data_IF_747717534525
#
_entry.id   IF_747717534525
#
_cell.length_a   1.000
_cell.length_b   1.000
_cell.length_c   1.000
_cell.angle_alpha   90.00
_cell.angle_beta   90.00
_cell.angle_gamma   90.00
#
_symmetry.space_group_name_H-M   'P 1'
#
loop_
_entity.id
_entity.type
_entity.pdbx_description
1 polymer ?
#
# COMPACT_ATOMS: atom_id res chain seq x y z
N UNK A 1 37.13 -70.88 11.84
CA UNK A 1 37.08 -72.41 11.46
C UNK A 1 36.35 -72.45 10.06
N UNK A 2 37.19 -72.99 8.99
CA UNK A 2 36.87 -73.83 8.10
C UNK A 2 35.71 -73.43 7.10
N UNK A 3 36.10 -72.94 5.89
CA UNK A 3 36.36 -73.88 4.56
C UNK A 3 34.95 -74.23 4.32
N UNK A 4 34.53 -74.18 3.10
CA UNK A 4 35.39 -74.45 1.62
C UNK A 4 34.39 -74.73 0.50
N UNK A 5 34.97 -74.03 -0.18
CA UNK A 5 34.68 -74.53 -2.32
C UNK A 5 33.38 -75.29 -2.36
N UNK A 6 32.82 -75.12 -3.86
CA UNK A 6 33.82 -74.90 -4.98
C UNK A 6 32.57 -75.29 -6.29
N UNK A 7 32.88 -75.26 -7.74
CA UNK A 7 32.85 -75.54 -9.02
C UNK A 7 31.69 -75.14 -9.62
N UNK A 8 31.70 -73.76 -10.87
CA UNK A 8 31.74 -74.28 -12.13
C UNK A 8 30.92 -75.50 -12.91
N UNK A 9 30.68 -74.67 -13.97
CA UNK A 9 30.60 -75.60 -15.33
C UNK A 9 30.24 -74.76 -16.09
N UNK A 10 31.39 -74.46 -17.43
CA UNK A 10 30.65 -74.29 -18.79
C UNK A 10 29.97 -74.57 -19.35
N UNK A 11 28.95 -73.80 -20.33
CA UNK A 11 28.38 -74.38 -21.29
C UNK A 11 28.07 -73.53 -22.61
N UNK A 12 28.95 -73.56 -23.69
CA UNK A 12 28.97 -72.46 -24.58
C UNK A 12 27.62 -72.76 -25.55
N UNK A 13 27.54 -72.10 -26.40
CA UNK A 13 26.82 -72.32 -27.57
C UNK A 13 25.88 -70.90 -28.25
N UNK A 14 26.90 -70.72 -29.34
CA UNK A 14 26.89 -69.65 -30.72
C UNK A 14 25.62 -69.00 -30.70
N UNK A 15 25.73 -67.84 -31.53
CA UNK A 15 25.38 -67.22 -32.19
C UNK A 15 24.01 -67.04 -33.01
N UNK A 16 23.45 -66.11 -32.91
CA UNK A 16 22.55 -65.80 -34.22
C UNK A 16 22.51 -63.80 -34.15
N UNK A 17 23.27 -63.55 -35.10
CA UNK A 17 22.94 -61.88 -34.88
C UNK A 17 21.43 -61.79 -35.57
N UNK A 18 20.96 -60.37 -34.85
CA UNK A 18 19.77 -59.62 -35.63
C UNK A 18 19.86 -58.54 -35.13
N UNK A 19 20.24 -57.58 -36.14
CA UNK A 19 20.25 -56.81 -36.32
C UNK A 19 18.58 -55.76 -35.92
N UNK A 20 18.64 -54.62 -35.02
CA UNK A 20 17.48 -54.34 -34.77
C UNK A 20 18.12 -52.63 -34.88
N UNK A 21 17.37 -52.00 -36.02
CA UNK A 21 18.04 -50.54 -35.61
C UNK A 21 16.58 -50.10 -34.48
N UNK A 22 17.10 -49.93 -33.29
CA UNK A 22 15.90 -48.77 -32.89
C UNK A 22 16.67 -47.92 -32.75
N UNK A 23 15.76 -46.96 -33.25
CA UNK A 23 15.37 -45.51 -33.33
C UNK A 23 15.07 -44.96 -32.08
N UNK A 24 16.45 -44.34 -31.60
CA UNK A 24 16.74 -43.76 -30.71
C UNK A 24 15.38 -42.21 -31.05
N UNK A 25 14.28 -42.22 -30.34
CA UNK A 25 13.24 -40.87 -30.07
C UNK A 25 13.82 -39.89 -29.46
N UNK A 26 14.76 -39.12 -30.12
CA UNK A 26 14.91 -37.59 -29.26
C UNK A 26 13.84 -37.53 -28.81
N UNK A 27 13.81 -37.28 -27.39
CA UNK A 27 13.05 -36.59 -26.83
C UNK A 27 13.40 -34.99 -27.40
N UNK A 28 12.29 -34.86 -28.08
CA UNK A 28 12.54 -33.14 -28.33
C UNK A 28 11.70 -32.73 -26.82
N UNK A 29 12.65 -31.77 -26.16
CA UNK A 29 12.17 -31.37 -25.02
C UNK A 29 11.24 -30.13 -25.47
N UNK A 30 10.21 -29.87 -25.07
CA UNK A 30 9.28 -28.77 -25.75
C UNK A 30 9.77 -27.44 -24.82
N UNK A 31 10.85 -27.20 -25.88
CA UNK A 31 10.88 -25.17 -25.06
C UNK A 31 9.52 -24.91 -25.15
N UNK A 32 8.58 -24.45 -24.69
CA UNK A 32 7.51 -23.69 -24.28
C UNK A 32 8.66 -22.01 -24.70
N UNK A 33 7.77 -22.03 -25.83
CA UNK A 33 8.25 -20.33 -26.49
C UNK A 33 7.07 -19.55 -25.26
N UNK A 34 8.12 -18.85 -24.52
CA UNK A 34 7.79 -17.96 -23.49
C UNK A 34 7.03 -16.80 -24.89
N UNK A 35 6.23 -16.61 -25.41
CA UNK A 35 5.85 -15.95 -26.16
C UNK A 35 5.83 -14.56 -25.03
N UNK A 36 6.64 -13.66 -25.26
CA UNK A 36 7.11 -12.58 -24.56
C UNK A 36 5.74 -11.24 -24.81
N UNK A 37 4.74 -11.89 -24.15
CA UNK A 37 3.95 -10.55 -24.18
C UNK A 37 4.11 -9.41 -23.56
N UNK A 38 4.54 -8.39 -24.49
CA UNK A 38 4.88 -7.01 -24.66
C UNK A 38 3.79 -6.10 -24.05
N UNK A 39 4.05 -6.16 -22.50
CA UNK A 39 2.52 -4.74 -21.95
C UNK A 39 3.08 -3.30 -22.19
N UNK A 40 2.40 -2.82 -22.08
CA UNK A 40 2.33 -1.01 -22.36
C UNK A 40 2.51 -0.32 -20.91
N UNK A 41 3.02 0.33 -20.34
CA UNK A 41 3.65 1.36 -19.53
C UNK A 41 1.92 1.76 -18.84
N UNK A 42 1.43 1.90 -17.78
CA UNK A 42 -0.16 1.38 -16.90
C UNK A 42 -0.54 0.18 -16.68
N UNK A 43 -0.22 -0.55 -17.69
CA UNK A 43 -1.18 -2.08 -18.36
C UNK A 43 -0.03 -2.36 -16.47
N UNK A 44 -0.51 -3.66 -15.85
CA UNK A 44 -0.42 -4.37 -14.33
C UNK A 44 0.87 -5.69 -14.89
N UNK A 45 0.87 -5.79 -16.11
CA UNK A 45 1.75 -6.90 -16.60
C UNK A 45 2.89 -6.32 -16.89
N UNK A 46 3.03 -4.85 -17.23
CA UNK A 46 4.22 -4.38 -17.43
C UNK A 46 4.55 -3.69 -16.28
N UNK A 47 3.92 -3.34 -14.92
CA UNK A 47 4.94 -2.85 -13.40
C UNK A 47 5.10 -4.45 -13.05
N UNK A 48 4.17 -5.52 -13.54
CA UNK A 48 5.23 -6.71 -13.06
C UNK A 48 6.35 -7.31 -14.10
N UNK A 49 6.21 -7.04 -15.13
CA UNK A 49 7.66 -7.40 -15.69
C UNK A 49 8.62 -6.59 -14.83
N UNK A 50 8.56 -5.46 -14.85
CA UNK A 50 9.43 -4.44 -14.35
C UNK A 50 9.97 -4.63 -13.08
N UNK A 51 8.85 -5.12 -11.90
CA UNK A 51 9.42 -5.39 -10.90
C UNK A 51 9.93 -6.94 -10.41
N UNK A 52 9.82 -8.13 -11.27
CA UNK A 52 10.52 -9.00 -11.52
C UNK A 52 11.67 -8.92 -11.73
N UNK A 53 12.42 -7.87 -12.21
CA UNK A 53 13.88 -7.62 -12.48
C UNK A 53 14.53 -7.02 -10.86
N UNK A 54 13.50 -6.56 -9.99
CA UNK A 54 14.03 -6.15 -8.60
C UNK A 54 14.34 -6.98 -7.67
N UNK A 55 12.75 -7.85 -7.37
CA UNK A 55 12.50 -8.58 -6.59
C UNK A 55 11.27 -9.65 -6.62
N UNK A 56 11.87 -10.72 -6.00
CA UNK A 56 10.95 -12.00 -5.91
C UNK A 56 9.70 -11.41 -5.87
N UNK A 57 8.85 -11.27 -6.45
CA UNK A 57 7.23 -10.30 -6.52
C UNK A 57 6.65 -11.58 -5.92
N UNK A 58 5.32 -11.28 -5.20
CA UNK A 58 4.23 -12.24 -4.62
C UNK A 58 3.19 -11.52 -5.33
N UNK A 59 2.65 -13.01 -6.38
CA UNK A 59 1.45 -12.25 -6.97
C UNK A 59 0.24 -12.89 -6.38
N UNK A 60 -1.08 -11.80 -5.63
CA UNK A 60 -1.78 -12.29 -5.28
C UNK A 60 -3.08 -11.83 -6.21
N UNK A 61 -4.07 -12.93 -5.70
CA UNK A 61 -5.34 -13.31 -6.87
C UNK A 61 -6.41 -13.82 -6.34
N UNK A 62 -7.10 -12.86 -6.53
CA UNK A 62 -8.65 -13.58 -6.31
C UNK A 62 -9.18 -14.50 -7.11
N UNK A 63 -10.33 -15.12 -6.41
CA UNK A 63 -10.79 -16.28 -7.09
C UNK A 63 -11.07 -16.32 -8.58
N UNK A 64 -11.71 -14.87 -9.52
CA UNK A 64 -11.47 -15.35 -10.56
C UNK A 64 -10.32 -14.90 -11.17
N UNK A 65 -9.33 -14.43 -10.67
CA UNK A 65 -7.94 -14.35 -11.13
C UNK A 65 -7.84 -13.11 -11.97
N UNK A 66 -8.44 -12.56 -11.97
CA UNK A 66 -8.57 -11.05 -13.07
C UNK A 66 -8.01 -10.06 -11.47
N UNK A 67 -8.37 -9.81 -10.79
CA UNK A 67 -8.30 -9.13 -9.82
C UNK A 67 -7.05 -9.42 -8.75
N UNK A 68 -5.63 -8.78 -9.12
CA UNK A 68 -4.65 -9.04 -8.72
C UNK A 68 -3.74 -7.57 -7.63
N UNK A 69 -2.79 -8.28 -6.91
CA UNK A 69 -1.98 -7.38 -6.54
C UNK A 69 -0.62 -7.99 -6.59
N UNK A 70 0.74 -7.11 -6.75
CA UNK A 70 1.76 -7.16 -6.23
C UNK A 70 2.61 -7.15 -4.97
N UNK A 71 3.31 -7.80 -4.44
CA UNK A 71 4.00 -7.04 -3.24
C UNK A 71 4.70 -7.67 -3.07
N UNK A 72 5.51 -6.94 -2.24
CA UNK A 72 7.07 -7.03 -2.60
C UNK A 72 7.99 -7.23 -0.91
N UNK A 73 7.85 -7.90 -0.40
CA UNK A 73 8.92 -8.43 1.08
C UNK A 73 9.74 -7.25 1.12
N UNK A 74 10.86 -7.57 -0.14
CA UNK A 74 12.05 -6.74 -0.15
C UNK A 74 11.74 -5.04 -0.05
N UNK A 75 10.75 -4.47 -0.56
CA UNK A 75 10.08 -3.35 -0.13
C UNK A 75 8.89 -2.80 0.74
N UNK A 76 9.29 -3.62 2.05
CA UNK A 76 8.72 -3.38 3.30
C UNK A 76 7.41 -3.98 3.37
N UNK A 77 7.35 -5.05 2.18
CA UNK A 77 5.75 -5.91 2.17
C UNK A 77 4.39 -4.27 1.56
N UNK A 78 5.12 -3.59 0.38
CA UNK A 78 4.53 -3.06 0.31
C UNK A 78 3.58 -3.93 -0.97
N UNK A 79 1.86 -3.48 -1.14
CA UNK A 79 1.45 -3.29 -2.45
C UNK A 79 1.60 -2.17 -3.68
N UNK A 80 2.29 -2.72 -4.54
CA UNK A 80 2.73 -1.73 -5.75
C UNK A 80 1.51 -1.42 -6.43
N UNK A 81 1.11 -2.23 -6.65
CA UNK A 81 0.10 -2.09 -8.08
C UNK A 81 -1.37 -3.19 -7.25
N UNK A 82 -2.20 -2.48 -7.67
CA UNK A 82 -3.54 -3.64 -8.21
C UNK A 82 -4.15 -3.65 -9.81
N UNK A 83 -4.45 -4.59 -10.34
CA UNK A 83 -5.53 -4.78 -11.15
C UNK A 83 -7.17 -5.06 -10.94
N UNK A 84 -8.00 -5.45 -11.88
CA UNK A 84 -9.16 -5.78 -11.78
C UNK A 84 -9.33 -6.55 -12.91
N UNK A 85 -8.66 -6.29 -14.04
CA UNK A 85 -8.83 -6.89 -15.75
C UNK A 85 -7.40 -7.80 -15.90
N UNK A 86 -6.85 -8.41 -14.56
CA UNK A 86 -5.83 -9.46 -15.01
C UNK A 86 -4.64 -8.39 -15.90
N UNK A 87 -3.53 -9.42 -16.58
CA UNK A 87 -2.55 -8.31 -16.71
C UNK A 87 -2.23 -7.32 -17.68
N UNK A 88 -3.37 -7.65 -18.51
CA UNK A 88 -3.39 -6.61 -19.57
C UNK A 88 -4.81 -5.33 -19.11
N UNK A 89 -5.06 -5.47 -17.76
CA UNK A 89 -5.84 -4.53 -17.02
C UNK A 89 -4.91 -3.17 -16.90
N UNK A 90 -5.48 -2.09 -16.58
CA UNK A 90 -4.91 -0.89 -15.81
C UNK A 90 -4.62 -1.27 -14.47
N UNK A 91 -3.07 -0.64 -14.43
CA UNK A 91 -2.46 -0.73 -13.16
C UNK A 91 -2.90 0.14 -12.05
N UNK A 92 -3.36 0.48 -10.84
CA UNK A 92 -4.06 1.28 -10.11
C UNK A 92 -2.65 2.13 -9.30
N UNK A 93 -1.83 1.37 -8.61
CA UNK A 93 -0.72 2.25 -7.68
C UNK A 93 0.16 2.95 -8.71
N UNK A 94 0.86 3.90 -8.23
CA UNK A 94 1.92 4.38 -8.56
C UNK A 94 3.35 3.79 -8.47
N UNK A 95 3.92 3.23 -9.44
CA UNK A 95 4.94 3.01 -8.98
C UNK A 95 6.84 3.57 -10.27
N UNK A 96 6.91 4.22 -9.33
CA UNK A 96 8.43 5.24 -9.73
C UNK A 96 9.35 4.40 -9.97
N UNK A 97 9.16 4.10 -11.37
CA UNK A 97 10.57 3.10 -12.26
C UNK A 97 12.05 3.60 -12.14
N UNK A 98 11.84 5.07 -11.72
CA UNK A 98 13.46 6.07 -11.99
C UNK A 98 14.09 5.79 -10.14
N UNK A 99 13.19 5.50 -9.21
CA UNK A 99 13.77 5.07 -8.05
C UNK A 99 14.15 3.72 -7.83
N UNK A 100 13.99 3.08 -8.39
CA UNK A 100 14.54 1.26 -8.67
C UNK A 100 16.76 1.62 -9.32
N UNK A 101 16.51 2.46 -10.42
CA UNK A 101 18.02 2.63 -10.50
C UNK A 101 18.49 3.85 -10.24
N UNK A 102 18.24 4.63 -9.25
CA UNK A 102 18.99 5.75 -8.62
C UNK A 102 19.85 5.49 -7.47
N UNK A 103 20.63 5.88 -7.04
CA UNK A 103 21.39 5.90 -5.86
C UNK A 103 20.58 5.53 -4.71
N UNK A 104 20.82 5.03 -3.44
CA UNK A 104 19.96 5.54 -2.02
C UNK A 104 19.52 6.52 -1.53
N UNK A 105 18.62 7.12 -1.71
CA UNK A 105 18.71 8.41 -1.26
C UNK A 105 18.64 8.60 0.19
N UNK A 106 19.59 9.67 1.08
CA UNK A 106 19.54 9.15 2.43
C UNK A 106 18.13 9.60 3.39
N UNK A 107 17.40 10.51 2.60
CA UNK A 107 16.01 11.13 2.99
C UNK A 107 14.68 10.03 2.99
N UNK A 108 14.59 9.93 1.73
CA UNK A 108 13.52 8.63 1.69
C UNK A 108 13.52 7.64 -0.17
N UNK A 109 13.48 6.75 -0.11
CA UNK A 109 13.40 5.98 -1.67
C UNK A 109 12.24 6.05 -2.03
N UNK A 110 11.32 6.69 -2.83
CA UNK A 110 10.53 6.68 -3.23
C UNK A 110 10.23 5.34 -4.34
N UNK A 111 10.14 4.66 -4.02
CA UNK A 111 9.65 3.30 -5.03
C UNK A 111 8.28 3.56 -5.45
N UNK A 112 6.80 4.08 -4.79
CA UNK A 112 5.99 4.38 -5.16
C UNK A 112 5.06 3.30 -4.50
N UNK A 113 4.28 2.50 -4.46
CA UNK A 113 3.61 1.73 -3.67
C UNK A 113 2.00 2.01 -3.36
N UNK A 114 0.78 1.46 -4.31
CA UNK A 114 -0.80 1.53 -3.93
C UNK A 114 -1.08 1.37 -2.30
N UNK A 115 -0.40 0.57 -1.54
CA UNK A 115 -0.82 0.71 -0.11
C UNK A 115 1.04 0.36 0.57
N UNK A 116 1.54 1.17 1.13
CA UNK A 116 2.41 1.70 1.90
C UNK A 116 2.39 1.57 3.51
N UNK A 117 2.93 0.84 4.49
CA UNK A 117 3.13 0.77 5.85
C UNK A 117 4.43 1.64 5.93
N UNK A 118 3.71 3.13 6.98
CA UNK A 118 5.05 4.26 7.70
C UNK A 118 4.45 3.97 8.96
N UNK A 119 5.03 4.39 9.78
CA UNK A 119 5.32 4.72 11.47
C UNK A 119 5.21 6.29 11.85
N UNK A 120 4.74 6.58 12.24
CA UNK A 120 4.25 8.45 12.93
C UNK A 120 4.38 8.30 14.38
N UNK A 121 5.03 9.71 15.21
CA UNK A 121 4.83 10.53 13.99
C UNK A 121 6.08 11.08 13.31
N UNK A 122 5.58 11.84 12.50
CA UNK A 122 6.84 12.17 11.63
C UNK A 122 7.44 13.49 11.86
N UNK A 123 6.32 14.46 12.25
CA UNK A 123 7.13 15.57 13.50
C UNK A 123 7.11 15.90 14.41
N UNK A 124 7.27 16.77 15.46
CA UNK A 124 7.27 17.10 16.55
C UNK A 124 7.60 16.75 17.56
N UNK A 125 7.12 16.53 18.75
CA UNK A 125 8.36 16.31 20.10
C UNK A 125 8.97 14.68 19.80
N UNK A 126 8.13 14.17 19.48
CA UNK A 126 8.06 12.20 19.95
C UNK A 126 8.71 11.45 17.90
N UNK A 127 9.30 12.88 17.27
CA UNK A 127 9.32 12.17 15.78
C UNK A 127 10.00 11.07 15.91
N UNK A 128 9.95 10.59 14.53
CA UNK A 128 10.86 8.95 14.12
C UNK A 128 11.81 9.43 13.24
N UNK A 129 11.29 10.60 12.81
CA UNK A 129 12.25 11.21 11.47
C UNK A 129 13.01 12.29 11.51
N UNK A 130 13.16 13.02 12.71
CA UNK A 130 14.34 13.95 13.01
C UNK A 130 15.15 13.11 14.07
N UNK A 131 16.52 13.86 14.39
CA UNK A 131 17.31 13.30 15.37
C UNK A 131 17.18 14.50 16.08
N UNK A 132 17.30 14.29 17.73
CA UNK A 132 17.28 15.13 18.82
C UNK A 132 18.17 16.29 18.98
N UNK A 133 17.13 16.94 19.04
CA UNK A 133 17.61 18.74 19.34
C UNK A 133 17.94 19.24 17.21
N UNK A 134 17.88 18.53 16.30
CA UNK A 134 17.90 19.08 14.83
C UNK A 134 16.58 20.05 14.46
N UNK A 135 17.00 20.94 13.65
CA UNK A 135 15.83 21.72 13.26
C UNK A 135 14.78 20.76 12.13
N UNK A 136 13.53 21.31 12.20
CA UNK A 136 12.52 20.16 11.66
C UNK A 136 12.25 21.13 10.11
N UNK A 137 13.52 20.85 9.29
CA UNK A 137 13.29 20.98 8.07
C UNK A 137 13.96 19.72 6.69
N UNK A 138 14.04 19.94 5.81
CA UNK A 138 14.01 19.05 5.04
C UNK A 138 15.19 18.27 4.99
N UNK A 139 16.42 18.72 5.20
CA UNK A 139 17.92 18.58 5.77
C UNK A 139 18.05 17.56 6.90
N UNK A 140 17.07 17.59 7.51
CA UNK A 140 17.78 16.88 8.63
C UNK A 140 16.70 15.60 8.75
N UNK A 141 15.42 15.78 7.48
CA UNK A 141 14.34 14.55 7.77
C UNK A 141 15.28 12.67 6.87
N UNK A 142 14.49 12.37 7.83
CA UNK A 142 14.95 11.09 6.94
C UNK A 142 13.90 10.11 7.95
N UNK A 143 13.47 9.20 6.47
CA UNK A 143 12.85 8.14 6.76
C UNK A 143 13.65 6.76 7.40
N UNK A 144 12.86 6.63 8.50
CA UNK A 144 13.17 4.86 9.38
C UNK A 144 13.79 3.91 7.84
N UNK A 145 14.68 3.14 8.47
CA UNK A 145 15.45 2.39 7.12
C UNK A 145 14.44 0.99 7.44
N UNK A 146 13.71 0.81 8.76
CA UNK A 146 13.03 -0.15 8.73
C UNK A 146 11.71 -0.32 7.78
N UNK A 147 11.09 0.90 7.79
CA UNK A 147 10.02 1.48 7.04
C UNK A 147 10.34 1.94 5.14
N UNK A 148 11.80 1.88 4.82
CA UNK A 148 12.09 2.74 3.77
C UNK A 148 13.15 1.60 2.81
N UNK A 149 14.42 1.91 3.37
CA UNK A 149 15.01 0.48 2.64
C UNK A 149 15.46 -1.05 3.45
N UNK A 150 14.92 -1.54 3.96
CA UNK A 150 14.90 -2.81 4.38
C UNK A 150 14.02 -3.80 4.65
N UNK A 151 14.75 -4.97 3.71
CA UNK A 151 13.36 -5.62 3.61
C UNK A 151 12.67 -6.65 4.62
N UNK A 152 11.60 -7.16 4.99
CA UNK A 152 11.07 -7.38 5.65
C UNK A 152 10.97 -9.14 5.74
N UNK A 153 11.01 -9.67 6.87
CA UNK A 153 10.74 -11.14 6.44
C UNK A 153 9.30 -11.77 6.09
N UNK A 154 9.20 -12.60 4.48
CA UNK A 154 8.50 -13.60 4.46
C UNK A 154 7.70 -14.29 5.84
N UNK A 155 6.63 -14.20 5.99
CA UNK A 155 6.40 -15.80 6.98
C UNK A 155 5.96 -16.77 6.36
N UNK A 156 4.78 -16.05 5.80
CA UNK A 156 3.88 -17.03 4.78
C UNK A 156 3.17 -16.38 3.66
N UNK A 157 3.37 -17.29 2.23
CA UNK A 157 2.11 -16.93 1.56
C UNK A 157 1.25 -17.62 0.59
N UNK A 158 0.12 -16.96 0.34
CA UNK A 158 -0.58 -18.28 -0.44
C UNK A 158 -1.06 -17.63 -1.31
N UNK A 159 -1.88 -18.26 -2.72
CA UNK A 159 -2.68 -17.40 -4.05
C UNK A 159 -3.37 -16.64 -3.39
N UNK A 160 -3.66 -15.95 -2.68
CA UNK A 160 -4.38 -15.17 -2.18
C UNK A 160 -4.11 -14.10 -0.83
N UNK A 161 -3.10 -14.64 0.03
CA UNK A 161 -2.67 -13.68 1.16
C UNK A 161 -0.74 -14.02 1.43
N UNK A 162 -0.18 -13.15 2.10
CA UNK A 162 1.17 -13.10 2.63
C UNK A 162 0.99 -12.60 3.85
N UNK A 163 1.81 -12.79 4.74
CA UNK A 163 2.05 -12.27 6.22
C UNK A 163 3.66 -11.94 6.57
N UNK A 164 3.69 -10.65 6.64
CA UNK A 164 5.51 -10.23 6.86
C UNK A 164 5.81 -9.99 8.21
N UNK A 165 6.97 -10.03 8.66
CA UNK A 165 7.29 -9.05 10.11
C UNK A 165 8.60 -8.50 10.01
N UNK A 166 8.74 -7.42 10.34
CA UNK A 166 10.24 -6.92 10.75
C UNK A 166 10.42 -6.32 12.35
N UNK A 167 11.51 -6.72 13.09
CA UNK A 167 11.66 -6.20 13.93
C UNK A 167 12.40 -4.68 13.45
N UNK A 168 12.31 -3.83 14.56
CA UNK A 168 13.04 -2.32 14.60
C UNK A 168 13.15 -1.88 16.03
N UNK A 169 14.21 -1.32 15.63
CA UNK A 169 14.75 -0.26 17.46
C UNK A 169 14.77 1.07 16.74
N UNK A 170 14.09 2.12 17.22
CA UNK A 170 14.04 3.40 16.50
C UNK A 170 13.93 4.39 17.98
N UNK A 171 14.73 5.63 17.38
CA UNK A 171 14.90 6.12 18.11
C UNK A 171 13.92 7.37 18.51
N UNK A 172 13.11 8.20 19.05
CA UNK A 172 12.33 9.19 18.64
C UNK A 172 13.39 10.63 18.70
N UNK A 173 12.46 11.64 18.57
CA UNK A 173 13.29 12.78 18.79
C UNK A 173 13.52 13.38 20.31
N UNK A 174 12.54 13.07 21.06
CA UNK A 174 13.23 12.92 22.52
C UNK A 174 14.60 12.13 22.98
N UNK A 175 14.57 10.87 22.28
CA UNK A 175 15.64 10.34 22.85
C UNK A 175 15.61 8.97 23.60
N UNK A 176 13.87 9.29 23.54
CA UNK A 176 13.66 7.46 23.85
C UNK A 176 13.79 6.46 22.75
N UNK A 177 14.33 5.64 23.00
CA UNK A 177 14.35 3.82 22.27
C UNK A 177 13.25 3.12 22.39
N UNK A 178 12.50 2.96 21.47
CA UNK A 178 11.37 1.98 20.66
C UNK A 178 11.65 0.71 20.34
N UNK A 179 11.89 -0.32 20.99
CA UNK A 179 12.12 -1.70 20.47
C UNK A 179 10.92 -1.93 19.85
N UNK A 180 10.39 -2.48 18.88
CA UNK A 180 9.31 -2.96 18.76
C UNK A 180 8.84 -3.99 17.47
N UNK A 181 8.11 -4.85 17.44
CA UNK A 181 8.04 -5.95 15.98
C UNK A 181 6.70 -5.33 15.59
N UNK A 182 6.87 -5.32 13.88
CA UNK A 182 5.70 -4.66 13.36
C UNK A 182 5.23 -6.24 12.31
N UNK A 183 4.37 -6.42 12.31
CA UNK A 183 3.78 -7.19 11.01
C UNK A 183 2.27 -6.87 10.35
N UNK A 184 2.61 -7.68 9.25
CA UNK A 184 1.66 -6.66 7.86
C UNK A 184 1.13 -8.38 7.43
N UNK A 185 -0.16 -8.27 7.73
CA UNK A 185 -1.43 -9.19 6.56
C UNK A 185 -1.88 -8.58 5.59
N UNK A 186 -1.73 -9.24 4.53
CA UNK A 186 -2.44 -8.49 3.57
C UNK A 186 -3.23 -9.87 3.06
N UNK A 187 -4.44 -9.54 2.16
CA UNK A 187 -5.21 -10.64 1.84
C UNK A 187 -6.13 -10.09 0.95
N UNK A 188 -6.11 -11.07 -0.32
CA UNK A 188 -7.44 -10.57 -1.62
C UNK A 188 -8.92 -10.81 -0.64
N UNK A 189 -9.63 -9.90 -1.57
CA UNK A 189 -11.24 -10.17 -1.13
C UNK A 189 -11.50 -10.54 -1.87
N UNK A 190 -12.46 -11.47 -1.73
CA UNK A 190 -14.09 -12.03 -3.02
C UNK A 190 -14.87 -10.81 -2.94
N UNK A 191 -15.74 -11.20 -4.21
CA UNK A 191 -16.38 -10.02 -4.68
C UNK A 191 -17.46 -9.84 -2.83
N UNK A 192 -18.05 -11.20 -2.69
CA UNK A 192 -18.55 -11.59 -2.01
C UNK A 192 -18.58 -10.75 -0.26
N UNK A 193 -16.96 -10.61 0.17
CA UNK A 193 -16.35 -9.67 0.73
C UNK A 193 -16.58 -8.16 0.73
N UNK A 194 -16.49 -7.96 -0.69
CA UNK A 194 -16.42 -6.82 -0.74
C UNK A 194 -17.58 -5.94 -0.84
N UNK A 195 -18.69 -7.12 -1.28
CA UNK A 195 -20.10 -6.59 -1.16
C UNK A 195 -20.58 -6.26 0.79
N UNK A 196 -20.02 -7.26 0.87
CA UNK A 196 -20.39 -7.31 2.34
C UNK A 196 -19.95 -6.09 3.48
N UNK A 197 -18.37 -6.03 3.27
CA UNK A 197 -17.69 -5.08 3.95
C UNK A 197 -18.15 -3.49 3.31
N UNK A 198 -18.70 -3.06 2.29
CA UNK A 198 -18.89 -2.07 1.94
C UNK A 198 -20.37 -1.54 1.49
N UNK A 199 -21.22 -2.90 1.94
CA UNK A 199 -22.85 -2.76 1.62
C UNK A 199 -23.22 -2.53 0.40
N UNK A 200 -22.60 -2.90 -0.71
CA UNK A 200 -22.83 -2.54 -2.16
C UNK A 200 -23.73 -4.31 -2.68
N UNK A 201 -24.07 -4.37 -4.18
CA UNK A 201 -23.73 -5.26 -4.62
C UNK A 201 -23.22 -5.07 -5.63
N UNK A 202 -22.62 -5.57 -6.28
CA UNK A 202 -21.72 -5.71 -7.45
C UNK A 202 -22.64 -6.63 -8.40
N UNK A 203 -22.68 -5.74 -10.02
CA UNK A 203 -23.10 -6.83 -11.18
C UNK A 203 -21.68 -6.92 -12.36
N UNK A 204 -22.13 -8.05 -13.17
CA UNK A 204 -21.10 -8.33 -13.87
C UNK A 204 -20.82 -7.67 -14.95
N UNK A 205 -21.22 -6.48 -14.59
CA UNK A 205 -20.94 -4.52 -15.80
C UNK A 205 -19.58 -4.36 -15.01
N UNK A 206 -19.65 -4.55 -13.53
CA UNK A 206 -18.26 -4.29 -12.90
C UNK A 206 -17.30 -5.12 -12.33
N UNK A 207 -16.45 -4.55 -12.89
CA UNK A 207 -14.60 -5.58 -12.26
C UNK A 207 -14.39 -4.77 -11.44
N UNK A 208 -14.36 -5.50 -10.34
CA UNK A 208 -13.30 -4.91 -8.68
C UNK A 208 -12.24 -5.76 -8.42
N UNK A 209 -11.30 -5.23 -7.64
CA UNK A 209 -10.41 -5.96 -7.15
C UNK A 209 -10.13 -4.76 -5.60
N UNK A 210 -10.09 -5.59 -4.55
CA UNK A 210 -10.05 -6.00 -3.17
C UNK A 210 -9.23 -6.22 -2.42
N UNK A 211 -8.27 -5.56 -2.07
CA UNK A 211 -7.61 -6.25 -0.69
C UNK A 211 -7.62 -5.72 1.02
N UNK A 212 -7.31 -6.24 1.50
CA UNK A 212 -6.80 -5.42 3.14
C UNK A 212 -5.40 -6.07 3.54
N UNK A 213 -4.78 -4.80 4.02
CA UNK A 213 -4.46 -4.92 5.19
C UNK A 213 -3.97 -4.67 6.77
N UNK A 214 -4.14 -5.60 6.90
CA UNK A 214 -3.80 -5.91 8.68
C UNK A 214 -2.39 -5.55 9.04
N UNK A 215 -2.44 -4.30 9.65
CA UNK A 215 -1.01 -3.95 9.69
C UNK A 215 -0.81 -3.62 11.40
N UNK A 216 0.15 -4.38 12.39
CA UNK A 216 0.45 -4.44 13.67
C UNK A 216 1.73 -4.12 14.68
N UNK A 217 1.47 -3.50 15.84
CA UNK A 217 2.57 -2.96 16.24
C UNK A 217 2.52 -3.49 17.85
N UNK A 218 4.04 -3.84 17.94
CA UNK A 218 3.82 -4.53 19.22
C UNK A 218 4.94 -3.92 20.16
N UNK A 219 5.13 -3.49 21.37
CA UNK A 219 6.27 -3.32 22.30
C UNK A 219 7.22 -4.24 22.44
N UNK A 220 8.57 -4.86 21.92
CA UNK A 220 9.33 -5.49 22.59
C UNK A 220 10.49 -5.41 23.29
N UNK A 221 9.99 -3.70 23.76
CA UNK A 221 10.89 -3.48 24.73
C UNK A 221 10.94 -3.57 26.55
N UNK A 222 11.37 -3.28 27.47
CA UNK A 222 11.14 -3.88 29.04
C UNK A 222 10.22 -2.53 29.58
N UNK A 223 9.98 -1.20 28.71
CA UNK A 223 9.67 -0.49 29.39
C UNK A 223 7.88 0.59 28.33
N UNK A 224 7.28 0.65 29.00
CA UNK A 224 5.97 1.41 28.51
C UNK A 224 6.30 2.06 27.78
N UNK A 225 5.10 2.75 26.70
CA UNK A 225 5.43 3.67 25.50
C UNK A 225 4.19 4.45 26.43
N UNK A 226 4.46 5.87 26.42
CA UNK A 226 3.58 7.04 27.51
C UNK A 226 3.51 8.24 26.65
N UNK A 227 2.74 9.03 27.47
CA UNK A 227 2.98 10.25 26.89
C UNK A 227 4.20 11.03 26.86
N UNK A 228 4.55 10.65 28.38
CA UNK A 228 6.14 11.43 28.29
C UNK A 228 7.46 10.62 27.72
N UNK A 229 7.18 9.70 27.29
CA UNK A 229 8.14 8.69 26.86
C UNK A 229 7.85 9.05 24.81
N UNK A 230 6.97 9.03 24.37
CA UNK A 230 6.10 9.35 23.50
C UNK A 230 5.89 7.50 23.50
N UNK A 231 5.23 7.93 22.23
CA UNK A 231 4.49 6.40 21.08
C UNK A 231 4.29 6.41 19.78
N UNK A 232 5.17 5.41 18.66
CA UNK A 232 4.79 5.84 17.35
C UNK A 232 3.26 5.10 17.50
N UNK A 233 2.64 5.66 16.23
CA UNK A 233 1.45 5.40 15.71
C UNK A 233 1.50 4.37 13.58
N UNK A 234 0.65 3.34 13.60
CA UNK A 234 0.75 2.83 12.01
C UNK A 234 0.26 3.96 11.59
N UNK A 235 0.18 4.07 10.17
CA UNK A 235 0.11 5.39 9.08
C UNK A 235 0.57 4.45 7.43
N UNK A 236 -0.77 4.11 7.18
CA UNK A 236 -1.38 3.75 6.07
C UNK A 236 -1.35 5.23 5.24
N UNK A 237 -0.80 4.31 3.29
CA UNK A 237 -0.62 5.80 2.48
C UNK A 237 -0.27 4.74 1.54
N UNK A 238 -1.39 5.28 0.50
CA UNK A 238 -1.66 4.79 -0.76
C UNK A 238 -1.04 5.95 -2.01
N UNK A 239 0.13 5.25 -2.98
CA UNK A 239 0.24 6.11 -3.64
C UNK A 239 -0.33 5.38 -4.89
N UNK A 240 -1.97 6.55 -5.55
CA UNK A 240 -2.73 6.02 -6.70
C UNK A 240 -2.14 6.49 -7.72
N UNK A 241 -2.05 6.31 -9.60
CA UNK A 241 -1.96 7.09 -10.66
C UNK A 241 -3.14 7.98 -10.50
N UNK A 242 -3.04 9.30 -11.02
CA UNK A 242 -3.81 10.68 -10.88
C UNK A 242 -3.87 10.44 -12.62
N UNK A 243 -5.19 11.63 -12.97
CA UNK A 243 -5.33 11.80 -13.71
C UNK A 243 -5.69 13.58 -13.80
N UNK A 244 -5.99 13.54 -14.94
CA UNK A 244 -6.38 15.49 -15.04
C UNK A 244 -7.54 15.76 -14.42
N UNK A 245 -8.47 14.38 -14.24
CA UNK A 245 -9.65 15.19 -13.79
C UNK A 245 -9.93 13.91 -12.52
N UNK A 246 -9.35 13.14 -11.88
CA UNK A 246 -9.18 12.83 -10.76
C UNK A 246 -9.52 13.37 -9.51
N UNK A 247 -10.11 13.63 -8.34
CA UNK A 247 -10.49 13.70 -7.44
C UNK A 247 -10.91 13.02 -6.13
N UNK A 248 -10.26 13.66 -4.57
CA UNK A 248 -10.07 12.36 -3.63
C UNK A 248 -11.69 13.35 -3.04
N UNK A 249 -12.14 12.05 -2.65
CA UNK A 249 -13.73 12.21 -1.85
C UNK A 249 -13.68 11.60 -0.17
N UNK A 250 -13.51 12.43 0.63
CA UNK A 250 -13.24 12.36 2.04
C UNK A 250 -14.93 12.87 2.69
N UNK A 251 -15.49 11.97 3.07
CA UNK A 251 -16.84 12.27 3.88
C UNK A 251 -16.37 12.45 5.39
N UNK A 252 -16.90 14.00 5.70
CA UNK A 252 -16.64 13.75 7.19
C UNK A 252 -17.77 14.30 8.31
N UNK A 253 -17.65 14.27 9.09
CA UNK A 253 -18.90 14.65 10.11
C UNK A 253 -19.15 15.69 10.35
N UNK A 254 -20.57 16.42 9.74
CA UNK A 254 -20.84 17.84 9.87
C UNK A 254 -21.09 18.14 11.22
N UNK A 255 -21.29 17.59 12.40
CA UNK A 255 -21.82 18.44 13.50
C UNK A 255 -20.90 18.07 14.54
N UNK A 256 -19.46 17.45 14.09
CA UNK A 256 -18.40 17.79 14.85
C UNK A 256 -18.00 19.25 14.84
N UNK A 257 -17.54 19.98 16.11
CA UNK A 257 -17.13 21.44 16.32
C UNK A 257 -15.42 21.34 15.86
N UNK A 258 -15.38 23.02 15.24
CA UNK A 258 -14.03 23.16 14.90
C UNK A 258 -14.02 22.99 13.17
N UNK A 259 -12.50 22.96 12.79
CA UNK A 259 -12.48 23.41 11.29
C UNK A 259 -12.56 21.80 10.53
N UNK A 260 -13.16 21.90 9.67
CA UNK A 260 -13.30 20.39 8.75
C UNK A 260 -12.44 19.73 8.88
N UNK A 261 -11.23 20.19 8.30
CA UNK A 261 -10.15 19.51 7.60
C UNK A 261 -8.37 20.61 8.22
N UNK A 262 -7.46 20.36 8.35
CA UNK A 262 -6.14 20.98 8.33
C UNK A 262 -5.42 21.16 6.92
N UNK A 263 -5.43 21.97 6.58
CA UNK A 263 -5.05 22.32 5.17
C UNK A 263 -3.99 23.33 4.94
N UNK A 264 -2.98 23.03 5.92
CA UNK A 264 -2.01 23.93 5.80
C UNK A 264 -0.49 23.08 6.24
N UNK A 265 -0.57 21.81 6.11
CA UNK A 265 0.64 20.92 6.01
C UNK A 265 2.03 21.16 5.16
N UNK A 266 1.91 21.70 4.12
CA UNK A 266 3.06 22.04 3.10
C UNK A 266 2.23 24.09 2.72
N UNK A 267 1.72 24.69 3.78
CA UNK A 267 1.11 25.96 2.70
C UNK A 267 -0.52 25.64 2.92
N UNK A 268 -1.27 26.31 2.67
CA UNK A 268 -2.67 26.47 2.31
C UNK A 268 -2.77 25.77 1.32
N UNK A 269 -3.86 25.18 0.92
CA UNK A 269 -4.44 24.44 -0.29
C UNK A 269 -5.22 26.39 -1.40
N UNK A 270 -4.64 25.80 -2.29
CA UNK A 270 -5.83 27.38 -2.92
C UNK A 270 -7.48 26.89 -3.28
N UNK A 271 -8.28 27.91 -3.17
CA UNK A 271 -9.56 27.87 -2.77
C UNK A 271 -10.18 26.94 -4.13
N UNK A 272 -9.46 27.07 -5.52
CA UNK A 272 -10.49 26.25 -6.37
C UNK A 272 -9.57 25.07 -6.37
N UNK A 273 -8.92 24.33 -5.77
CA UNK A 273 -8.67 23.19 -5.13
C UNK A 273 -9.26 22.26 -3.89
N UNK A 274 -9.86 22.81 -3.45
CA UNK A 274 -10.57 22.22 -1.83
C UNK A 274 -11.83 22.54 -2.27
N UNK A 275 -13.03 21.88 -1.76
CA UNK A 275 -14.20 22.31 -1.84
C UNK A 275 -15.32 21.31 -0.33
N UNK A 276 -15.99 21.93 -0.46
CA UNK A 276 -17.01 21.40 0.78
C UNK A 276 -18.38 21.27 0.72
N UNK A 277 -19.17 20.32 0.40
CA UNK A 277 -20.45 19.95 0.06
C UNK A 277 -20.95 18.77 0.53
N UNK A 278 -22.31 19.41 0.87
CA UNK A 278 -22.80 17.92 1.52
C UNK A 278 -22.01 16.74 2.29
N UNK A 279 -21.42 17.03 3.04
CA UNK A 279 -20.59 16.39 4.04
C UNK A 279 -19.49 15.52 3.41
N UNK A 280 -19.34 16.20 2.52
CA UNK A 280 -17.94 15.40 1.53
C UNK A 280 -16.96 16.35 1.63
N UNK A 281 -15.98 16.49 1.56
CA UNK A 281 -14.24 17.17 1.34
C UNK A 281 -13.81 17.01 -0.33
N UNK A 282 -14.45 17.70 -0.97
CA UNK A 282 -13.42 17.72 -2.60
C UNK A 282 -12.00 17.64 -2.76
N UNK A 283 -11.35 17.09 -3.49
CA UNK A 283 -9.64 17.57 -3.00
C UNK A 283 -9.20 17.24 -4.61
N UNK A 284 -8.82 18.28 -5.86
CA UNK A 284 -8.07 17.83 -6.93
C UNK A 284 -6.71 17.12 -6.89
N UNK A 285 -6.73 15.73 -7.31
CA UNK A 285 -5.93 14.63 -7.13
C UNK A 285 -5.13 14.68 -8.70
N UNK A 286 -4.71 15.53 -9.33
CA UNK A 286 -4.03 15.73 -10.99
C UNK A 286 -2.83 15.58 -10.67
N UNK A 287 -1.93 15.67 -9.57
CA UNK A 287 -0.70 15.73 -9.81
C UNK A 287 0.01 16.85 -10.08
N UNK A 288 -1.05 17.65 -10.15
CA UNK A 288 -0.20 19.54 -10.65
C UNK A 288 0.34 20.81 -9.80
N UNK A 289 0.01 19.94 -8.39
CA UNK A 289 -0.28 21.14 -7.23
C UNK A 289 -0.13 20.28 -6.10
N UNK A 290 1.09 20.51 -5.11
CA UNK A 290 1.54 19.84 -3.95
C UNK A 290 0.33 20.61 -2.76
N UNK A 291 -0.43 19.16 -1.99
CA UNK A 291 -1.32 19.91 -1.15
C UNK A 291 -1.12 18.80 -0.40
N UNK A 292 -1.67 18.55 0.93
CA UNK A 292 -1.90 17.54 2.04
C UNK A 292 -3.09 18.41 2.86
N UNK A 293 -4.06 17.68 3.36
CA UNK A 293 -5.21 17.95 4.10
C UNK A 293 -4.87 16.73 5.32
N UNK A 294 -6.21 17.15 6.30
CA UNK A 294 -6.08 16.19 7.49
C UNK A 294 -7.54 16.07 7.83
N UNK A 295 -7.98 15.10 8.59
CA UNK A 295 -9.15 14.91 9.68
C UNK A 295 -8.91 14.50 10.77
N UNK A 296 -9.08 15.60 11.74
CA UNK A 296 -9.27 14.85 12.91
C UNK A 296 -9.43 13.67 13.47
N UNK A 297 -9.60 12.83 14.21
CA UNK A 297 -10.75 11.81 14.52
C UNK A 297 -12.25 12.34 14.53
N UNK A 298 -12.52 12.94 15.12
CA UNK A 298 -13.97 13.22 15.69
C UNK A 298 -14.80 14.01 14.18
N UNK A 299 -13.67 14.75 13.24
CA UNK A 299 -13.91 14.49 11.99
C UNK A 299 -14.53 13.53 10.56
N UNK A 300 -13.28 12.58 11.03
CA UNK A 300 -13.51 11.67 9.97
C UNK A 300 -14.31 10.21 9.90
N UNK A 301 -14.49 9.85 8.91
CA UNK A 301 -14.96 9.07 8.67
C UNK A 301 -14.15 7.89 8.50
N UNK A 302 -15.04 6.35 8.63
CA UNK A 302 -13.75 5.49 8.04
C UNK A 302 -14.03 4.63 6.89
N UNK A 303 -14.10 5.58 6.08
CA UNK A 303 -14.04 5.63 4.17
C UNK A 303 -14.19 7.07 3.48
N UNK A 304 -12.37 6.93 2.36
CA UNK A 304 -12.35 7.87 2.11
C UNK A 304 -12.09 7.42 0.28
N UNK A 305 -11.99 8.19 -0.45
CA UNK A 305 -11.80 7.49 -1.78
C UNK A 305 -11.58 8.43 -2.92
N UNK A 306 -11.57 8.06 -4.37
CA UNK A 306 -11.39 9.18 -5.29
C UNK A 306 -12.05 8.92 -6.42
N UNK A 307 -12.52 9.64 -7.38
CA UNK A 307 -13.13 9.44 -8.71
C UNK A 307 -12.61 10.08 -9.73
N UNK A 308 -12.43 9.17 -11.28
CA UNK A 308 -11.50 9.69 -11.82
C UNK A 308 -12.89 9.66 -13.23
N UNK A 309 -12.81 11.38 -13.34
CA UNK A 309 -14.02 11.33 -14.14
C UNK A 309 -13.44 10.74 -15.75
N UNK A 310 -12.38 10.55 -15.95
CA UNK A 310 -12.27 10.74 -17.45
C UNK A 310 -12.36 9.19 -17.94
N UNK A 311 -11.85 8.03 -16.91
CA UNK A 311 -12.01 6.44 -17.15
C UNK A 311 -13.33 6.12 -16.80
N UNK A 312 -14.20 7.01 -15.56
CA UNK A 312 -14.66 6.52 -14.84
C UNK A 312 -14.68 5.27 -13.66
N UNK A 313 -13.44 5.53 -13.12
CA UNK A 313 -12.53 4.91 -11.69
C UNK A 313 -12.90 5.07 -10.53
N UNK A 314 -13.95 4.14 -9.69
CA UNK A 314 -14.10 4.56 -8.35
C UNK A 314 -13.00 3.82 -7.45
N UNK A 315 -12.10 4.38 -6.86
CA UNK A 315 -11.20 4.05 -5.55
C UNK A 315 -11.76 4.12 -4.51
N UNK A 316 -12.08 3.13 -3.51
CA UNK A 316 -12.26 3.57 -2.18
C UNK A 316 -11.17 3.16 -1.33
N UNK A 317 -10.95 3.48 -0.06
CA UNK A 317 -10.57 3.16 0.69
C UNK A 317 -11.66 3.30 2.37
N UNK A 318 -11.13 2.18 3.09
CA UNK A 318 -11.61 1.35 4.32
C UNK A 318 -10.99 1.36 5.41
N UNK A 319 -10.99 1.91 6.68
CA UNK A 319 -9.76 1.68 7.51
C UNK A 319 -10.68 2.03 8.69
N UNK A 320 -9.85 1.24 9.72
CA UNK A 320 -10.57 1.46 11.75
C UNK A 320 -10.11 2.80 12.31
N UNK A 321 -11.11 3.02 12.70
CA UNK A 321 -10.75 4.87 13.29
C UNK A 321 -11.90 4.67 14.75
N UNK A 322 -10.56 5.30 15.95
CA UNK A 322 -11.29 4.86 17.53
C UNK A 322 -11.49 6.33 17.41
N UNK A 323 -12.42 6.94 17.74
CA UNK A 323 -12.13 8.61 18.07
C UNK A 323 -12.06 8.86 19.33
N UNK A 324 -12.17 8.06 20.41
CA UNK A 324 -12.18 7.90 21.74
C UNK A 324 -10.57 8.19 22.04
N UNK A 325 -9.74 7.84 20.97
CA UNK A 325 -8.27 7.43 21.34
C UNK A 325 -7.57 8.87 21.12
N UNK A 326 -6.09 8.74 21.26
CA UNK A 326 -5.06 9.75 21.43
C UNK A 326 -4.71 9.75 19.59
N UNK A 327 -4.37 10.66 19.13
CA UNK A 327 -4.02 10.81 17.53
C UNK A 327 -3.01 12.06 17.46
N UNK A 328 -1.55 11.49 17.10
CA UNK A 328 -0.45 12.19 17.02
C UNK A 328 -0.36 13.07 15.89
N UNK A 329 -0.02 14.32 16.45
CA UNK A 329 0.19 15.42 15.46
C UNK A 329 1.73 15.35 14.28
N UNK A 330 1.32 15.27 13.52
CA UNK A 330 2.61 14.70 12.05
C UNK A 330 2.92 15.97 11.97
N UNK A 331 2.69 17.14 12.08
CA UNK A 331 3.78 18.53 11.67
C UNK A 331 4.75 18.92 11.92
N UNK A 332 5.47 19.42 11.08
CA UNK A 332 7.18 19.73 11.49
C UNK A 332 7.12 20.77 12.25
N UNK A 333 6.96 20.34 13.80
CA UNK A 333 7.10 21.59 14.79
C UNK A 333 7.07 20.64 16.31
N UNK A 334 7.79 21.52 17.01
CA UNK A 334 7.98 21.33 18.19
C UNK A 334 6.84 22.28 19.34
N UNK A 335 5.72 22.75 18.86
CA UNK A 335 5.13 23.91 19.04
C UNK A 335 3.65 23.89 19.43
N UNK A 336 3.30 22.82 18.70
CA UNK A 336 1.87 22.31 19.07
C UNK A 336 1.72 21.07 19.60
N UNK A 337 0.25 20.57 20.29
CA UNK A 337 0.06 19.73 20.61
C UNK A 337 0.53 18.23 20.15
N UNK A 338 1.16 17.71 20.57
CA UNK A 338 1.78 16.09 19.96
C UNK A 338 0.64 15.64 20.14
N UNK A 339 -0.53 15.16 20.43
CA UNK A 339 -1.44 14.39 20.59
C UNK A 339 -2.94 14.73 20.09
N UNK A 340 -3.05 16.07 19.57
CA UNK A 340 -3.97 16.31 18.51
C UNK A 340 -3.45 16.79 17.09
N UNK A 341 -3.56 14.78 16.45
CA UNK A 341 -3.64 14.83 15.42
C UNK A 341 -4.97 14.30 14.57
N UNK A 342 -4.37 14.40 13.36
CA UNK A 342 -5.27 13.79 12.35
C UNK A 342 -6.20 11.96 12.18
N UNK A 343 -6.62 11.69 11.91
CA UNK A 343 -7.13 9.91 11.61
C UNK A 343 -6.84 9.91 10.39
N UNK A 344 -7.03 10.66 9.36
CA UNK A 344 -7.42 10.81 7.50
C UNK A 344 -6.12 11.84 7.29
N UNK A 345 -5.44 11.39 5.83
CA UNK A 345 -5.07 12.39 5.56
C UNK A 345 -5.48 11.89 3.83
N UNK A 346 -4.89 13.17 2.92
CA UNK A 346 -5.09 13.11 1.33
C UNK A 346 -3.72 14.20 1.33
N UNK A 347 -3.26 13.37 -0.21
CA UNK A 347 -1.85 14.65 -0.28
C UNK A 347 -2.06 14.31 -1.84
N UNK A 348 -1.52 15.77 -3.04
CA UNK A 348 -1.46 15.99 -4.24
C UNK A 348 -0.36 16.37 -4.15
N UNK A 349 0.17 15.24 -5.05
CA UNK A 349 1.79 15.77 -6.15
C UNK A 349 1.91 17.12 -6.51
N UNK A 350 2.68 17.65 -6.39
CA UNK A 350 3.20 19.01 -7.82
C UNK A 350 4.46 19.33 -7.73
N UNK A 351 4.63 20.16 -8.56
CA UNK A 351 6.11 20.57 -8.58
C UNK A 351 6.40 21.45 -7.32
N UNK A 352 7.52 21.26 -7.28
CA UNK A 352 8.07 22.27 -5.79
C UNK A 352 8.53 23.76 -6.79
N UNK A 353 8.90 24.73 -6.46
CA UNK A 353 9.55 26.06 -6.58
C UNK A 353 10.48 25.57 -7.28
N UNK A 354 11.51 24.69 -7.49
CA UNK A 354 12.50 24.57 -8.49
C UNK A 354 12.21 23.48 -9.62
N UNK A 355 11.17 23.50 -9.85
CA UNK A 355 10.09 22.63 -10.90
C UNK A 355 10.31 21.13 -10.49
N UNK A 356 11.09 20.93 -9.60
CA UNK A 356 11.10 19.53 -8.92
C UNK A 356 10.02 18.54 -8.89
N UNK A 357 9.57 17.16 -9.20
CA UNK A 357 8.33 16.67 -8.28
C UNK A 357 9.02 14.91 -8.59
N UNK A 358 8.38 14.39 -7.53
CA UNK A 358 8.60 13.29 -7.03
C UNK A 358 7.41 12.52 -8.28
N UNK A 359 6.72 12.49 -8.36
CA UNK A 359 5.50 11.42 -8.96
C UNK A 359 5.21 12.09 -10.58
N UNK A 360 3.82 12.23 -11.22
CA UNK A 360 2.63 12.53 -9.93
C UNK A 360 2.49 11.10 -9.41
N UNK A 361 1.41 11.52 -8.57
CA UNK A 361 0.72 10.62 -7.49
C UNK A 361 -0.14 11.73 -6.71
N UNK A 362 -1.35 10.40 -6.34
CA UNK A 362 -2.02 11.49 -4.69
C UNK A 362 -1.76 10.25 -3.90
N UNK A 363 -2.19 10.55 -2.64
CA UNK A 363 -2.35 9.53 -1.50
C UNK A 363 -3.78 9.94 -1.19
N UNK A 364 -4.43 9.04 -0.44
CA UNK A 364 -5.44 8.28 0.70
C UNK A 364 -4.53 8.18 1.80
N UNK A 365 -4.81 8.15 3.41
CA UNK A 365 -3.63 8.21 4.07
C UNK A 365 -4.96 7.73 5.08
N UNK A 366 -4.51 6.70 6.11
CA UNK A 366 -5.46 6.18 7.59
C UNK A 366 -4.03 6.44 8.41
N UNK A 367 -4.58 6.74 9.91
CA UNK A 367 -3.08 6.50 10.99
C UNK A 367 -4.21 6.12 11.81
N UNK A 368 -3.36 5.16 12.74
CA UNK A 368 -3.96 4.47 14.02
C UNK A 368 -3.61 5.64 15.00
N UNK A 369 -4.56 4.94 16.00
CA UNK A 369 -4.06 6.19 17.53
C UNK A 369 -2.96 5.48 17.59
N UNK A 370 -2.01 6.38 18.61
CA UNK A 370 -1.38 6.19 19.43
C UNK A 370 -0.90 5.30 20.07
N UNK A 371 0.09 4.09 19.69
CA UNK A 371 0.47 3.16 20.64
C UNK A 371 0.67 3.22 22.06
N UNK A 372 0.19 3.86 22.70
CA UNK A 372 0.52 3.68 24.18
C UNK A 372 0.40 2.64 24.76
N UNK A 373 1.65 1.63 24.75
CA UNK A 373 1.95 0.03 24.96
C UNK A 373 2.53 -0.33 26.16
N UNK A 374 2.48 -0.91 26.82
CA UNK A 374 3.43 -1.83 27.85
C UNK A 374 4.13 -2.68 26.87
N UNK A 375 5.02 -3.20 27.98
CA UNK A 375 5.56 -4.57 27.48
C UNK A 375 4.60 -5.90 26.91
N UNK A 376 4.91 -6.38 25.45
CA UNK A 376 4.01 -6.88 25.16
C UNK A 376 2.89 -7.07 24.62
N UNK A 377 2.82 -5.39 24.91
CA UNK A 377 1.17 -5.00 24.34
C UNK A 377 1.30 -4.86 22.66
N UNK A 378 -0.38 -4.94 21.80
CA UNK A 378 -0.45 -4.99 20.77
C UNK A 378 -1.10 -3.68 20.16
N UNK A 379 -0.86 -3.04 19.07
CA UNK A 379 -2.07 -2.49 18.49
C UNK A 379 -2.13 -3.09 17.36
N UNK A 380 -3.13 -3.22 16.60
CA UNK A 380 -3.56 -3.29 15.19
C UNK A 380 -4.33 -2.33 14.36
N UNK A 381 -4.49 -2.34 12.91
CA UNK A 381 -4.90 -0.69 12.69
C UNK A 381 -5.11 -2.00 11.04
N UNK A 382 -6.33 -1.95 10.65
CA UNK A 382 -6.71 -2.14 9.21
C UNK A 382 -7.22 -1.04 8.19
N UNK A 383 -6.47 -1.20 7.44
CA UNK A 383 -6.56 -0.65 5.99
C UNK A 383 -7.35 -1.22 4.49
N UNK A 384 -8.26 -1.11 4.08
CA UNK A 384 -8.89 -2.20 2.84
C UNK A 384 -8.41 -0.66 1.43
N UNK A 385 -8.35 -1.70 0.58
CA UNK A 385 -8.57 -0.49 -0.77
C UNK A 385 -9.41 -1.37 -1.72
N UNK A 386 -9.63 -0.65 -2.49
CA UNK A 386 -11.11 -1.18 -3.62
C UNK A 386 -10.76 -0.15 -4.79
N UNK A 387 -10.86 -1.19 -6.10
CA UNK A 387 -10.85 -0.25 -7.12
C UNK A 387 -12.20 -1.38 -8.00
N UNK A 388 -13.16 -0.14 -8.59
CA UNK A 388 -13.83 -0.28 -9.29
C UNK A 388 -14.24 0.18 -10.81
N UNK A 389 -14.39 -0.68 -11.81
CA UNK A 389 -13.85 -0.50 -13.46
C UNK A 389 -15.28 -1.00 -14.07
N UNK A 390 -15.80 -0.35 -15.11
CA UNK A 390 -16.32 -1.28 -16.18
C UNK A 390 -17.58 -0.08 -16.68
N UNK A 391 -18.79 -0.73 -16.39
CA UNK A 391 -19.92 0.20 -16.61
C UNK A 391 -19.88 1.84 -16.53
N UNK A 392 -20.17 2.99 -16.46
CA UNK A 392 -20.50 4.19 -15.91
C UNK A 392 -21.22 4.27 -14.91
N UNK A 393 -22.64 3.74 -15.85
CA UNK A 393 -23.77 3.95 -14.85
C UNK A 393 -23.80 3.39 -13.69
N UNK A 394 -23.48 2.21 -13.62
CA UNK A 394 -23.41 0.90 -12.52
C UNK A 394 -22.04 1.78 -11.55
N UNK A 395 -21.17 2.20 -11.92
CA UNK A 395 -19.90 3.03 -10.96
C UNK A 395 -20.87 4.03 -10.39
N UNK A 396 -21.32 4.90 -11.12
CA UNK A 396 -21.87 6.25 -10.68
C UNK A 396 -23.12 5.77 -10.10
N UNK A 397 -24.07 4.48 -9.85
CA UNK A 397 -24.30 4.34 -8.40
C UNK A 397 -23.66 3.37 -7.26
N UNK A 398 -22.31 2.98 -7.52
CA UNK A 398 -21.71 2.78 -6.32
C UNK A 398 -21.09 3.71 -5.53
N UNK A 399 -20.84 4.74 -6.41
CA UNK A 399 -20.41 6.32 -5.72
C UNK A 399 -21.71 6.89 -5.27
N UNK A 400 -22.96 6.88 -5.56
CA UNK A 400 -24.35 7.16 -4.69
C UNK A 400 -24.35 6.46 -3.59
N UNK A 401 -24.35 5.07 -3.83
CA UNK A 401 -24.70 4.47 -2.47
C UNK A 401 -23.34 4.55 -1.40
N UNK A 402 -21.83 4.86 -1.52
CA UNK A 402 -20.51 4.64 -0.64
C UNK A 402 -20.66 6.51 -0.44
N UNK A 403 -20.88 7.57 -1.17
CA UNK A 403 -20.81 8.75 -1.04
C UNK A 403 -21.81 9.62 -0.69
N UNK A 404 -23.17 8.83 -1.03
CA UNK A 404 -23.95 9.78 -1.10
C UNK A 404 -24.32 11.06 -2.22
N UNK A 405 -23.42 10.90 -3.15
CA UNK A 405 -22.95 11.85 -4.05
C UNK A 405 -23.45 11.00 -5.59
N UNK A 406 -23.48 12.11 -6.98
CA UNK A 406 -23.46 12.06 -8.06
C UNK A 406 -22.05 12.15 -8.72
N UNK A 407 -22.18 11.86 -9.99
CA UNK A 407 -21.05 12.09 -10.89
C UNK A 407 -20.84 14.37 -11.16
N UNK A 408 -22.24 14.51 -11.47
CA UNK A 408 -22.40 15.65 -11.12
C UNK A 408 -21.76 16.49 -10.15
N UNK A 409 -22.08 16.46 -8.43
CA UNK A 409 -21.86 16.68 -7.68
C UNK A 409 -20.14 17.08 -7.86
N UNK A 410 -18.94 15.89 -8.46
CA UNK A 410 -17.69 15.78 -8.75
C UNK A 410 -17.57 17.05 -9.50
N UNK A 411 -18.65 16.94 -10.71
CA UNK A 411 -17.83 18.12 -11.77
C UNK A 411 -18.24 19.20 -11.47
N UNK A 412 -18.96 19.66 -10.55
CA UNK A 412 -19.04 21.17 -10.29
C UNK A 412 -18.65 21.33 -8.46
N UNK A 413 -17.91 20.57 -8.72
CA UNK A 413 -16.96 20.64 -7.00
C UNK A 413 -16.43 21.80 -6.62
N UNK A 414 -15.76 22.58 -8.04
CA UNK A 414 -14.76 23.78 -8.17
C UNK A 414 -15.27 24.75 -8.93
#
# INVERSE_FOLDING_TARGET
MKNTWLHALMGASALLLASSCQETKKNESSTQDTVSTNYNEGQFGYDLQFLQKHDSILILSNESGLGQILVSPKYQGKVFTSTAEGPDGKSFGWVNYKAFTAPVDPHMNAYGGEDRLWLGPEGGPFSLYFEKGSEMVYDHWKTPAAIDTEGWTLLSATGNSASMEKTAELKNYAGTVLSMKLNRDIKMLSNSQIEADLGIQLTDQVKSVGFSTINSISNTGQEAWTKETGAPCLWSLDMFMPTDSTVILVPYEETAKGKVATTDYFGEIDKDRISYKNGILYFKADGKSRGKLGLSPSRAKTIAGSYDLANGILTVTKFSIDSSKVYLNQEWTTKKDPFVGDAVNAYNDGPLEDGSQMGPFYEIESVSPAAFLKPSEKLEHTHNVYHFVGDKTQIASLLKKLFNITVEDIQTAF
#
